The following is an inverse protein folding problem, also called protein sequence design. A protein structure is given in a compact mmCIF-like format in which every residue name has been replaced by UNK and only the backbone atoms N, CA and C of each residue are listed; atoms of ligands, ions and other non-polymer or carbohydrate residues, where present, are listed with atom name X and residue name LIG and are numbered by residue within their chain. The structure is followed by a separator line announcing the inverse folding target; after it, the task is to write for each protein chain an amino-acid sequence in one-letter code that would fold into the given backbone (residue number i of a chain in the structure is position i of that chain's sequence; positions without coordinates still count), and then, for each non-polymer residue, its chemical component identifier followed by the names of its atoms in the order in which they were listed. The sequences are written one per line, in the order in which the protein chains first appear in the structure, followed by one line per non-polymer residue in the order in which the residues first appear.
data_IF_425604162800
#
_entry.id   IF_425604162800
#
_cell.length_a   1.000
_cell.length_b   1.000
_cell.length_c   1.000
_cell.angle_alpha   90.00
_cell.angle_beta   90.00
_cell.angle_gamma   90.00
#
_symmetry.space_group_name_H-M   'P 1'
#
loop_
_entity.id
_entity.type
_entity.pdbx_description
1 polymer ?
#
# COMPACT_ATOMS: atom_id res chain seq x y z
N UNK A 1 -25.70 3.62 33.46
CA UNK A 1 -25.66 2.32 32.91
C UNK A 1 -24.58 2.28 31.85
N UNK A 2 -23.72 1.96 32.19
CA UNK A 2 -22.19 2.02 31.09
C UNK A 2 -22.67 0.63 29.71
N UNK A 3 -22.84 0.92 28.76
CA UNK A 3 -22.30 -0.15 27.54
C UNK A 3 -21.16 0.55 26.75
N UNK A 4 -20.43 -0.19 27.17
CA UNK A 4 -18.92 -0.58 26.63
C UNK A 4 -19.10 -1.24 25.22
N UNK A 5 -19.06 -0.72 23.99
CA UNK A 5 -18.40 -1.19 22.82
C UNK A 5 -17.25 -0.43 22.36
N UNK A 6 -16.52 -0.52 22.26
CA UNK A 6 -15.47 0.56 21.86
C UNK A 6 -15.35 0.01 20.06
N UNK A 7 -15.49 1.48 19.35
CA UNK A 7 -14.95 1.28 17.93
C UNK A 7 -13.74 0.05 18.22
N UNK A 8 -13.70 -0.69 17.45
CA UNK A 8 -12.73 -1.60 16.98
C UNK A 8 -11.92 -0.36 15.93
N UNK A 9 -10.95 -0.25 16.76
CA UNK A 9 -9.89 0.56 15.83
C UNK A 9 -9.10 0.18 15.32
N UNK A 10 -9.53 -0.91 14.42
CA UNK A 10 -8.90 -1.35 13.15
C UNK A 10 -8.14 -0.02 12.69
N UNK A 11 -7.38 0.22 12.94
CA UNK A 11 -6.11 1.29 12.06
C UNK A 11 -6.66 0.77 10.74
N UNK A 12 -7.59 1.49 10.13
CA UNK A 12 -7.55 1.94 8.94
C UNK A 12 -7.75 3.15 8.36
N UNK A 13 -6.32 3.39 7.68
CA UNK A 13 -6.23 4.86 7.51
C UNK A 13 -6.89 4.62 6.28
N UNK A 14 -8.01 6.08 6.73
CA UNK A 14 -8.78 6.37 5.50
C UNK A 14 -7.66 6.96 4.39
N UNK A 15 -8.13 7.15 2.83
CA UNK A 15 -7.79 7.19 1.68
C UNK A 15 -7.02 8.89 1.68
N UNK A 16 -7.54 9.51 2.51
CA UNK A 16 -7.12 10.70 2.94
C UNK A 16 -5.79 10.72 4.02
N UNK A 17 -5.49 10.05 4.78
CA UNK A 17 -4.41 10.08 5.64
C UNK A 17 -3.07 9.35 4.81
N UNK A 18 -3.67 7.85 3.83
CA UNK A 18 -2.50 7.41 3.08
C UNK A 18 -2.28 8.58 2.10
N UNK A 19 -3.03 9.63 1.57
CA UNK A 19 -2.45 10.28 0.63
C UNK A 19 -1.49 11.33 1.71
N UNK A 20 -1.83 11.97 2.90
CA UNK A 20 -1.18 12.56 3.41
C UNK A 20 0.29 11.93 3.71
N UNK A 21 0.37 10.99 4.18
CA UNK A 21 1.57 10.10 4.15
C UNK A 21 2.52 10.12 3.33
N UNK A 22 1.77 10.43 2.09
CA UNK A 22 2.85 10.27 0.65
C UNK A 22 2.53 11.83 -0.28
N UNK A 23 1.82 12.00 0.02
CA UNK A 23 2.52 13.61 -0.24
C UNK A 23 3.30 14.29 -0.09
N UNK A 24 3.55 14.15 1.73
CA UNK A 24 4.91 14.35 2.39
C UNK A 24 6.33 13.96 1.41
N UNK A 25 6.51 12.63 1.18
CA UNK A 25 7.23 12.27 -0.19
C UNK A 25 7.30 12.35 -1.31
N UNK A 26 6.13 13.27 -2.10
CA UNK A 26 6.46 13.98 -3.36
C UNK A 26 5.84 13.23 -4.61
N UNK A 27 5.17 11.38 -3.95
CA UNK A 27 4.80 11.21 -4.50
C UNK A 27 3.73 10.95 -5.74
N UNK A 28 3.63 11.20 -6.86
CA UNK A 28 2.43 11.42 -7.94
C UNK A 28 0.93 10.79 -7.35
N UNK A 29 0.52 11.76 -6.61
CA UNK A 29 -0.84 11.27 -5.80
C UNK A 29 -1.95 10.41 -6.81
N UNK A 30 -1.80 11.02 -7.58
CA UNK A 30 -3.47 10.09 -8.90
C UNK A 30 -2.69 8.85 -8.79
N UNK A 31 -1.29 8.21 -9.14
CA UNK A 31 -0.69 6.83 -8.97
C UNK A 31 -1.10 5.86 -7.56
N UNK A 32 -0.38 6.67 -6.64
CA UNK A 32 -0.50 6.32 -5.55
C UNK A 32 -2.15 6.27 -4.68
N UNK A 33 -3.29 6.90 -5.46
CA UNK A 33 -5.10 6.96 -5.06
C UNK A 33 -4.93 5.50 -6.11
N UNK A 34 -4.79 5.66 -7.46
CA UNK A 34 -5.16 4.28 -8.14
C UNK A 34 -4.39 2.73 -7.34
N UNK A 35 -3.35 2.64 -6.86
CA UNK A 35 -3.01 1.20 -6.54
C UNK A 35 -2.58 1.59 -4.94
N UNK A 36 -3.26 2.32 -4.25
CA UNK A 36 -3.07 1.97 -2.58
C UNK A 36 -4.74 1.10 -2.15
N UNK A 37 -5.39 1.59 -2.32
CA UNK A 37 -7.01 0.63 -2.04
C UNK A 37 -6.21 -1.02 -2.51
N UNK A 38 -5.77 -1.16 -3.79
CA UNK A 38 -4.93 -2.46 -4.43
C UNK A 38 -3.90 -3.25 -3.24
N UNK A 39 -3.29 -2.54 -2.72
CA UNK A 39 -2.01 -2.69 -1.78
C UNK A 39 -2.50 -3.43 -0.85
N UNK A 40 -3.38 -2.33 -0.10
CA UNK A 40 -3.76 -2.42 1.04
C UNK A 40 -4.75 -3.61 1.29
N UNK A 41 -5.62 -4.31 0.41
CA UNK A 41 -6.10 -5.73 0.00
C UNK A 41 -5.01 -6.94 0.14
N UNK A 42 -3.70 -6.89 -0.90
CA UNK A 42 -2.93 -7.66 -0.95
C UNK A 42 -1.59 -7.65 -0.17
N UNK A 43 -1.28 -6.61 0.70
CA UNK A 43 -1.23 -6.74 2.02
C UNK A 43 -1.81 -7.47 3.36
N UNK A 44 -3.03 -7.16 3.21
CA UNK A 44 -3.93 -8.13 3.95
C UNK A 44 -4.20 -9.69 3.95
N UNK A 45 -4.61 -9.48 2.56
CA UNK A 45 -4.23 -11.19 2.12
C UNK A 45 -2.80 -11.40 2.35
N UNK A 46 -1.87 -11.03 2.12
CA UNK A 46 -0.51 -11.60 2.36
C UNK A 46 -0.43 -11.56 3.92
N UNK A 47 -1.16 -11.19 4.95
CA UNK A 47 -1.12 -11.42 6.49
C UNK A 47 -0.21 -10.54 7.23
N UNK A 48 0.25 -9.45 6.39
CA UNK A 48 1.54 -8.47 6.70
C UNK A 48 0.53 -7.91 8.34
N UNK A 49 1.58 -8.02 9.08
CA UNK A 49 0.86 -7.14 10.43
C UNK A 49 0.62 -5.91 10.59
N UNK A 50 2.02 -5.39 9.47
CA UNK A 50 1.57 -3.80 9.61
C UNK A 50 1.85 -3.54 7.93
N UNK A 51 0.08 -3.53 8.07
CA UNK A 51 -0.50 -3.12 6.56
C UNK A 51 -0.13 -1.97 5.90
N UNK A 52 -0.01 -1.04 6.69
CA UNK A 52 0.06 -0.12 6.26
C UNK A 52 1.57 0.80 6.00
N UNK A 53 2.22 0.57 6.68
CA UNK A 53 3.68 0.93 6.63
C UNK A 53 4.53 -0.14 5.65
N UNK A 54 3.63 -1.68 5.41
CA UNK A 54 3.84 -2.21 4.16
C UNK A 54 3.19 -1.38 3.04
N UNK A 55 2.19 -0.85 2.81
CA UNK A 55 1.78 -0.52 1.75
C UNK A 55 2.52 0.87 0.98
N UNK A 56 2.74 1.76 2.11
CA UNK A 56 3.67 3.07 2.00
C UNK A 56 4.92 2.54 1.47
N UNK A 57 5.80 1.60 2.34
CA UNK A 57 6.67 1.20 1.27
C UNK A 57 6.80 0.61 -0.13
N UNK A 58 5.95 -0.14 0.01
CA UNK A 58 5.55 -0.97 -1.48
C UNK A 58 5.47 0.00 -2.39
N UNK A 59 4.63 1.55 -2.37
CA UNK A 59 4.42 2.67 -3.00
C UNK A 59 6.30 3.47 -3.32
N UNK A 60 6.79 3.53 -2.21
CA UNK A 60 8.13 4.15 -2.67
C UNK A 60 8.80 2.99 -3.41
N UNK A 61 8.63 1.65 -3.63
CA UNK A 61 9.47 0.55 -4.18
C UNK A 61 9.33 0.77 -5.68
N UNK A 62 7.77 0.51 -5.90
CA UNK A 62 7.11 1.13 -7.30
C UNK A 62 7.36 2.23 -7.91
N UNK A 63 7.62 3.51 -7.35
CA UNK A 63 8.18 4.73 -7.69
C UNK A 63 9.54 4.63 -7.54
N UNK A 64 10.29 4.12 -6.61
CA UNK A 64 11.83 3.95 -7.52
C UNK A 64 12.31 3.03 -9.03
N UNK A 65 11.09 1.59 -8.80
CA UNK A 65 10.67 1.09 -10.19
C UNK A 65 10.36 1.22 -11.10
N UNK A 66 9.55 2.65 -11.19
CA UNK A 66 8.76 2.80 -12.23
C UNK A 66 9.26 2.62 -13.80
N UNK A 67 10.66 2.95 -13.80
CA UNK A 67 11.44 3.16 -14.99
C UNK A 67 11.49 1.33 -15.77
N UNK A 68 11.45 0.62 -14.52
CA UNK A 68 11.15 -0.71 -14.80
C UNK A 68 10.31 -1.54 -15.28
N UNK A 69 8.64 -0.37 -14.76
CA UNK A 69 7.68 -1.05 -15.95
C UNK A 69 7.53 -0.63 -17.33
N UNK A 70 7.98 0.52 -17.75
CA UNK A 70 8.39 0.67 -19.21
C UNK A 70 8.75 -0.51 -20.07
N UNK A 71 9.87 -0.55 -19.63
CA UNK A 71 10.43 -1.85 -20.15
C UNK A 71 9.77 -3.18 -19.40
N UNK A 72 9.60 -3.67 -18.78
CA UNK A 72 9.08 -5.22 -18.24
C UNK A 72 7.69 -5.53 -19.60
N UNK A 73 7.30 -4.46 -20.46
CA UNK A 73 6.21 -5.29 -20.88
C UNK A 73 4.76 -5.52 -20.56
N UNK A 74 5.06 -5.71 -19.06
CA UNK A 74 3.89 -6.46 -18.02
C UNK A 74 2.90 -4.59 -18.03
N UNK A 75 1.52 -5.20 -18.02
CA UNK A 75 0.80 -4.19 -17.55
C UNK A 75 0.64 -3.76 -16.31
N UNK A 76 0.58 -2.35 -16.11
CA UNK A 76 0.88 -1.50 -14.94
C UNK A 76 0.23 -2.47 -13.71
N UNK A 77 -0.63 -2.63 -13.50
CA UNK A 77 -1.38 -3.41 -12.44
C UNK A 77 -0.83 -4.60 -11.65
N UNK A 78 -0.15 -5.39 -12.98
CA UNK A 78 0.57 -6.19 -12.96
C UNK A 78 2.11 -6.01 -12.16
N UNK A 79 2.79 -4.86 -12.68
CA UNK A 79 3.84 -4.56 -12.05
C UNK A 79 3.76 -4.53 -10.93
N UNK A 80 2.96 -3.50 -10.47
CA UNK A 80 2.67 -3.03 -8.91
C UNK A 80 2.55 -3.67 -8.45
N UNK A 81 1.43 -4.99 -8.55
CA UNK A 81 1.28 -5.74 -7.68
C UNK A 81 2.62 -7.03 -7.61
N UNK A 82 3.47 -7.27 -8.56
CA UNK A 82 4.72 -7.93 -8.26
C UNK A 82 5.65 -7.58 -6.98
N UNK A 83 5.71 -5.85 -7.46
CA UNK A 83 6.71 -5.09 -6.56
C UNK A 83 6.25 -5.56 -5.05
N UNK A 84 5.06 -5.00 -5.35
CA UNK A 84 4.36 -5.27 -3.36
C UNK A 84 4.22 -6.56 -2.94
N UNK A 85 4.10 -7.21 -3.56
CA UNK A 85 3.75 -8.72 -3.21
C UNK A 85 5.27 -9.36 -3.09
N UNK A 86 6.25 -8.91 -4.05
CA UNK A 86 8.15 -9.12 -3.09
C UNK A 86 8.34 -8.74 -1.76
N UNK A 87 7.76 -7.01 -1.97
CA UNK A 87 7.86 -6.65 -0.42
C UNK A 87 7.15 -7.32 0.70
N UNK A 88 5.68 -7.42 0.47
CA UNK A 88 5.10 -8.42 1.46
C UNK A 88 5.46 -9.64 2.02
N UNK A 89 6.15 -10.60 1.11
CA UNK A 89 6.69 -11.39 1.30
C UNK A 89 7.96 -11.73 2.47
N UNK A 90 8.88 -10.37 2.56
CA UNK A 90 9.92 -9.95 3.35
C UNK A 90 9.40 -9.61 4.62
N UNK A 91 7.65 -8.88 4.61
CA UNK A 91 7.24 -8.60 6.16
C UNK A 91 6.53 -9.57 6.30
N UNK A 92 6.15 -11.13 6.00
CA UNK A 92 5.36 -11.93 6.45
C UNK A 92 6.32 -12.49 7.70
N UNK A 93 6.31 -12.54 8.49
CA UNK A 93 6.70 -13.09 10.08
C UNK A 93 5.87 -13.08 11.44
#
# INVERSE_FOLDING_TARGET
MAFFSAPDTLHTWTDAQLLGALDQDGADAECVRRFAALLLVEARAAGVQDVEGAVVAALRDIRALCHGCERSGLPVRAWVLGVARRRYRLLRT
#
